data_IF_228023173158
#
_entry.id   IF_228023173158
#
_cell.length_a   1.000
_cell.length_b   1.000
_cell.length_c   1.000
_cell.angle_alpha   90.00
_cell.angle_beta   90.00
_cell.angle_gamma   90.00
#
_symmetry.space_group_name_H-M   'P 1'
#
loop_
_entity.id
_entity.type
_entity.pdbx_description
1 polymer ?
#
# COMPACT_ATOMS: atom_id res chain seq x y z
N UNK A 1 -0.94 23.87 -2.27
CA UNK A 1 -1.14 24.01 -3.88
C UNK A 1 -0.35 23.68 -4.58
N UNK A 2 1.05 24.73 -4.07
CA UNK A 2 2.55 24.42 -4.80
C UNK A 2 2.82 22.61 -4.88
N UNK A 3 3.20 22.18 -3.87
CA UNK A 3 3.32 20.77 -4.05
C UNK A 3 2.75 19.82 -4.35
N UNK A 4 1.37 20.04 -4.61
CA UNK A 4 0.28 19.02 -5.62
C UNK A 4 0.30 19.45 -7.03
N UNK A 5 0.65 20.58 -7.60
CA UNK A 5 1.23 21.14 -9.19
C UNK A 5 2.53 20.81 -8.91
N UNK A 6 3.32 20.60 -8.19
CA UNK A 6 5.01 20.19 -8.43
C UNK A 6 4.54 18.55 -8.82
N UNK A 7 3.92 18.40 -7.60
CA UNK A 7 4.05 16.74 -7.95
C UNK A 7 3.55 15.99 -9.24
N UNK A 8 2.22 16.57 -9.59
CA UNK A 8 1.40 16.76 -10.79
C UNK A 8 2.47 16.35 -12.13
N UNK A 9 2.90 17.66 -12.39
CA UNK A 9 4.03 17.84 -12.81
C UNK A 9 5.29 17.01 -13.47
N UNK A 10 5.70 16.69 -11.93
CA UNK A 10 6.89 15.48 -11.66
C UNK A 10 6.53 14.04 -12.17
N UNK A 11 5.28 13.90 -12.33
CA UNK A 11 4.97 12.72 -12.08
C UNK A 11 4.38 12.38 -13.38
N UNK A 12 4.09 13.32 -14.18
CA UNK A 12 3.40 13.38 -15.56
C UNK A 12 5.21 13.35 -16.46
N UNK A 13 5.55 14.03 -16.21
CA UNK A 13 6.94 13.76 -16.46
C UNK A 13 7.68 12.61 -16.51
N UNK A 14 7.51 12.19 -15.10
CA UNK A 14 8.00 10.96 -15.41
C UNK A 14 7.87 9.87 -16.47
N UNK A 15 6.37 9.91 -16.75
CA UNK A 15 5.69 8.79 -17.37
C UNK A 15 6.01 9.36 -19.00
N UNK A 16 5.92 10.33 -19.04
CA UNK A 16 6.31 10.87 -20.27
C UNK A 16 7.82 10.88 -21.00
N UNK A 17 8.90 10.48 -19.74
CA UNK A 17 10.13 10.41 -19.84
C UNK A 17 10.46 8.52 -20.01
N UNK A 18 9.24 7.80 -18.94
CA UNK A 18 9.24 6.41 -19.28
C UNK A 18 8.88 6.07 -20.68
N UNK A 19 7.80 6.40 -21.32
CA UNK A 19 7.66 6.00 -22.38
C UNK A 19 8.53 6.80 -23.73
N UNK A 20 8.91 7.34 -23.94
CA UNK A 20 9.80 8.19 -24.77
C UNK A 20 11.00 7.20 -24.98
N UNK A 21 11.24 6.82 -23.76
CA UNK A 21 12.71 5.99 -23.50
C UNK A 21 12.32 4.54 -23.78
N UNK A 22 10.92 4.14 -24.13
CA UNK A 22 10.58 2.98 -24.30
C UNK A 22 10.24 2.04 -23.18
N UNK A 23 10.12 2.83 -21.35
CA UNK A 23 10.65 2.53 -20.15
C UNK A 23 12.27 2.12 -20.25
N UNK A 24 12.47 2.96 -20.17
CA UNK A 24 14.52 3.06 -19.78
C UNK A 24 14.93 2.16 -20.63
N UNK A 25 15.31 2.32 -22.23
CA UNK A 25 15.95 1.06 -23.08
C UNK A 25 15.34 -0.47 -22.83
N UNK A 26 14.76 -0.61 -21.89
CA UNK A 26 14.18 -1.97 -22.21
C UNK A 26 13.96 -2.30 -23.88
N UNK A 27 12.96 -1.53 -23.95
CA UNK A 27 12.77 -1.83 -25.67
C UNK A 27 13.76 -0.27 -26.45
N UNK A 28 13.50 -0.99 -28.09
CA UNK A 28 15.09 -0.08 -29.07
C UNK A 28 13.87 1.03 -29.20
N UNK A 29 13.05 0.91 -29.20
CA UNK A 29 11.80 2.25 -30.04
C UNK A 29 11.26 2.79 -28.59
N UNK A 30 10.73 4.33 -28.86
CA UNK A 30 10.11 4.67 -27.85
C UNK A 30 8.23 4.42 -28.68
N UNK A 31 7.77 4.41 -27.09
CA UNK A 31 6.08 4.12 -27.59
C UNK A 31 5.50 5.12 -28.22
N UNK A 32 5.81 5.96 -27.85
CA UNK A 32 4.93 7.31 -28.82
C UNK A 32 6.43 8.99 -28.49
N UNK A 33 6.20 10.00 -29.02
CA UNK A 33 7.18 10.96 -28.93
C UNK A 33 6.27 11.47 -27.72
N UNK A 34 7.78 12.44 -27.33
CA UNK A 34 7.19 12.85 -25.81
C UNK A 34 6.21 14.31 -26.03
N UNK A 35 4.94 14.19 -25.02
CA UNK A 35 3.54 15.32 -25.28
C UNK A 35 4.25 15.92 -24.38
N UNK A 36 4.45 17.64 -24.73
CA UNK A 36 4.29 18.72 -23.62
C UNK A 36 2.99 18.79 -23.23
N UNK A 37 1.77 18.55 -24.39
CA UNK A 37 0.40 18.65 -24.10
C UNK A 37 0.18 17.89 -23.33
N UNK A 38 0.20 16.88 -23.13
CA UNK A 38 0.38 15.81 -22.00
C UNK A 38 0.32 16.30 -20.47
N UNK A 39 1.59 16.95 -20.63
CA UNK A 39 2.73 17.65 -19.34
C UNK A 39 1.66 18.94 -18.93
N UNK A 40 1.38 19.84 -19.95
CA UNK A 40 0.71 20.84 -19.75
C UNK A 40 -0.81 20.15 -18.90
N UNK A 41 -1.51 19.71 -19.72
CA UNK A 41 -2.92 19.22 -19.35
C UNK A 41 -2.61 18.62 -17.53
N UNK A 42 -1.85 17.42 -17.25
CA UNK A 42 -2.03 17.17 -15.99
C UNK A 42 -1.34 17.84 -15.23
N UNK A 43 -0.57 18.72 -15.38
CA UNK A 43 -0.23 19.63 -14.88
C UNK A 43 -0.98 21.09 -14.07
N UNK A 44 -1.73 21.27 -15.13
CA UNK A 44 -3.26 22.16 -15.17
C UNK A 44 -4.47 21.53 -13.98
N UNK A 45 -4.35 20.07 -14.57
CA UNK A 45 -4.83 19.26 -13.64
C UNK A 45 -4.98 19.06 -12.07
N UNK A 46 -3.55 19.06 -12.08
CA UNK A 46 -3.03 19.22 -10.88
C UNK A 46 -3.23 20.62 -9.96
N UNK A 47 -3.46 21.76 -10.62
CA UNK A 47 -3.28 22.61 -9.96
C UNK A 47 -4.90 23.36 -9.83
N UNK A 48 -5.57 22.83 -10.92
CA UNK A 48 -6.97 23.21 -10.22
C UNK A 48 -7.81 22.35 -9.23
N UNK A 49 -7.34 20.68 -9.53
CA UNK A 49 -7.83 19.93 -8.60
C UNK A 49 -7.06 20.46 -7.29
N UNK A 50 -5.95 21.03 -6.78
CA UNK A 50 -5.55 21.54 -5.74
C UNK A 50 -6.14 22.82 -4.88
N UNK A 51 -6.67 23.66 -5.95
CA UNK A 51 -7.10 24.70 -5.55
C UNK A 51 -8.79 24.46 -5.44
N UNK A 52 -9.37 23.25 -6.07
CA UNK A 52 -10.82 23.21 -5.69
C UNK A 52 -10.61 22.41 -4.51
N UNK A 53 -10.10 21.31 -4.02
CA UNK A 53 -9.88 20.57 -2.70
C UNK A 53 -10.12 21.06 -1.92
N UNK A 54 -9.93 22.65 -1.49
CA UNK A 54 -10.76 23.43 -0.09
C UNK A 54 -12.07 23.21 -0.20
N UNK A 55 -12.46 23.90 -1.86
CA UNK A 55 -14.02 24.29 -1.91
C UNK A 55 -14.63 22.74 -1.62
N UNK A 56 -14.12 21.62 -2.41
CA UNK A 56 -14.72 20.29 -2.15
C UNK A 56 -14.29 20.32 -0.60
N UNK A 57 -13.30 20.02 0.25
CA UNK A 57 -13.55 19.83 1.82
C UNK A 57 -14.34 20.66 2.53
N UNK A 58 -15.02 22.08 2.35
CA UNK A 58 -15.84 22.45 3.09
C UNK A 58 -17.18 21.81 2.73
N UNK A 59 -17.50 21.63 0.75
CA UNK A 59 -18.59 21.16 0.81
C UNK A 59 -19.12 19.66 1.71
N UNK A 60 -17.94 18.81 1.57
CA UNK A 60 -17.97 17.63 2.17
C UNK A 60 -18.20 17.57 3.67
N UNK A 61 -17.37 18.78 4.52
CA UNK A 61 -17.97 19.09 5.71
C UNK A 61 -18.92 19.60 6.49
N UNK A 62 -19.88 20.02 5.49
CA UNK A 62 -21.11 20.36 5.53
C UNK A 62 -22.25 19.44 5.96
N UNK A 63 -21.68 17.91 5.71
CA UNK A 63 -22.43 16.74 6.31
C UNK A 63 -22.32 15.70 7.06
N UNK A 64 -21.63 16.19 8.34
CA UNK A 64 -21.47 15.31 9.86
C UNK A 64 -20.19 15.82 10.64
N UNK A 65 -20.14 16.57 11.61
CA UNK A 65 -19.43 16.63 12.95
C UNK A 65 -17.86 17.15 12.67
N UNK A 66 -17.70 18.04 13.17
CA UNK A 66 -16.27 18.06 13.86
C UNK A 66 -15.41 17.28 15.28
N UNK A 67 -15.70 16.37 15.17
CA UNK A 67 -15.02 15.60 16.41
C UNK A 67 -14.09 14.45 15.91
N UNK A 68 -12.79 14.41 15.42
CA UNK A 68 -11.74 13.55 15.25
C UNK A 68 -11.85 12.73 15.98
N UNK A 69 -12.02 12.72 17.58
CA UNK A 69 -11.77 12.16 18.28
C UNK A 69 -13.03 11.00 18.81
N UNK A 70 -14.26 11.14 18.16
CA UNK A 70 -15.45 10.20 18.33
C UNK A 70 -15.13 8.83 17.93
N UNK A 71 -15.40 7.56 17.68
CA UNK A 71 -15.37 6.49 17.67
C UNK A 71 -15.96 6.32 16.37
N UNK A 72 -15.73 5.72 15.50
CA UNK A 72 -16.37 5.20 14.21
C UNK A 72 -16.24 4.09 13.79
N UNK A 73 -17.75 3.39 13.36
CA UNK A 73 -18.09 2.09 12.80
C UNK A 73 -17.21 1.92 11.71
N UNK A 74 -16.43 0.49 11.37
CA UNK A 74 -15.86 -0.01 10.53
C UNK A 74 -16.51 -0.35 9.37
N UNK A 75 -16.43 0.67 8.36
CA UNK A 75 -16.99 0.58 6.76
C UNK A 75 -15.94 -0.35 6.25
N UNK A 76 -17.37 -0.98 5.03
CA UNK A 76 -16.26 -1.88 4.39
C UNK A 76 -15.47 -0.68 3.18
N UNK A 77 -16.05 0.39 3.00
CA UNK A 77 -14.85 1.58 2.17
C UNK A 77 -13.62 1.57 3.19
N UNK A 78 -13.60 1.93 4.76
CA UNK A 78 -12.47 2.25 5.40
C UNK A 78 -11.09 1.08 5.65
N UNK A 79 -12.03 -0.45 5.38
CA UNK A 79 -11.52 -1.18 5.38
C UNK A 79 -10.69 -1.58 4.14
N UNK A 80 -11.09 -1.74 3.37
CA UNK A 80 -11.08 -1.92 2.57
C UNK A 80 -9.27 -1.03 1.47
N UNK A 81 -9.96 0.23 2.41
CA UNK A 81 -8.93 1.40 1.79
C UNK A 81 -8.08 0.84 2.56
N UNK A 82 -7.40 0.78 3.91
CA UNK A 82 -6.56 -0.09 4.39
C UNK A 82 -5.86 -0.71 4.01
N UNK A 83 -6.59 -1.98 3.32
CA UNK A 83 -5.89 -3.13 2.78
C UNK A 83 -5.27 -2.04 1.54
N UNK A 84 -5.87 -1.81 1.08
CA UNK A 84 -5.27 -0.62 -0.65
C UNK A 84 -4.22 -0.01 -0.16
N UNK A 85 -4.01 0.60 0.76
CA UNK A 85 -2.91 1.38 1.68
C UNK A 85 -1.61 0.22 1.73
N UNK A 86 -1.81 -0.93 2.89
CA UNK A 86 -1.00 -2.28 2.91
C UNK A 86 -0.47 -2.22 0.96
N UNK A 87 -0.92 -2.96 0.36
CA UNK A 87 -0.85 -3.33 -0.94
C UNK A 87 -0.36 -2.06 -2.06
N UNK A 88 -0.35 -1.03 -1.86
CA UNK A 88 0.20 0.41 -2.20
C UNK A 88 1.41 0.57 -1.81
N UNK A 89 2.00 0.39 -0.06
CA UNK A 89 2.87 0.11 0.62
C UNK A 89 4.10 -0.77 -0.06
N UNK A 90 3.37 -2.02 -0.23
CA UNK A 90 3.94 -3.30 -0.63
C UNK A 90 4.88 -3.20 -1.94
N UNK A 91 3.57 -2.48 -3.13
CA UNK A 91 4.05 -2.56 -4.22
C UNK A 91 4.99 -1.65 -4.67
N UNK A 92 4.89 -0.38 -4.28
CA UNK A 92 5.68 0.69 -4.17
C UNK A 92 6.89 0.31 -3.94
N UNK A 93 7.21 -0.16 -2.72
CA UNK A 93 8.61 0.08 -1.78
C UNK A 93 9.01 -1.06 -2.45
N UNK A 94 9.05 -2.09 -3.10
CA UNK A 94 9.61 -3.27 -3.58
C UNK A 94 9.49 -2.87 -5.01
N UNK A 95 8.54 -2.12 -5.76
CA UNK A 95 9.19 -2.09 -7.00
C UNK A 95 9.74 -0.80 -7.29
N UNK A 96 9.88 0.34 -6.45
CA UNK A 96 10.98 1.58 -6.48
C UNK A 96 12.32 0.99 -6.34
N UNK A 97 12.55 -0.19 -5.59
CA UNK A 97 14.03 -0.96 -4.85
C UNK A 97 14.34 -1.65 -6.33
N UNK A 98 13.51 -2.28 -6.28
CA UNK A 98 14.36 -2.98 -7.78
C UNK A 98 14.27 -2.25 -9.07
N UNK A 99 13.79 -1.06 -9.43
CA UNK A 99 13.69 -0.42 -10.78
C UNK A 99 14.86 0.32 -10.03
N UNK A 100 15.05 1.09 -8.93
CA UNK A 100 16.46 1.68 -8.67
C UNK A 100 17.50 0.97 -8.92
N UNK A 101 17.68 0.26 -8.47
CA UNK A 101 18.85 -0.94 -8.67
C UNK A 101 18.81 -0.96 -9.77
N UNK A 102 18.06 -1.74 -10.91
CA UNK A 102 18.41 -2.39 -11.90
C UNK A 102 18.84 -0.73 -13.07
N UNK A 103 18.10 0.06 -12.87
CA UNK A 103 18.71 1.48 -13.37
C UNK A 103 20.17 1.53 -13.22
N UNK A 104 20.61 1.26 -11.91
CA UNK A 104 22.16 1.55 -11.33
C UNK A 104 22.52 0.88 -11.92
N UNK A 105 22.39 -0.09 -11.76
CA UNK A 105 23.41 -1.18 -12.91
C UNK A 105 23.28 -1.01 -14.11
N UNK A 106 22.13 -0.56 -15.10
CA UNK A 106 22.40 -0.21 -16.62
C UNK A 106 22.95 0.89 -16.48
N UNK A 107 23.17 2.32 -15.77
CA UNK A 107 23.39 3.18 -15.87
C UNK A 107 25.15 3.05 -15.80
N UNK A 108 25.54 2.02 -14.45
CA UNK A 108 26.81 1.62 -14.20
C UNK A 108 27.59 0.73 -15.66
N UNK A 109 26.98 0.18 -16.50
CA UNK A 109 27.08 -0.61 -17.44
C UNK A 109 27.13 -2.29 -17.14
N UNK A 110 27.10 -2.48 -15.53
CA UNK A 110 27.70 -3.70 -15.40
C UNK A 110 25.86 -4.67 -16.07
N UNK A 111 26.48 -5.85 -16.33
CA UNK A 111 26.18 -7.23 -16.67
C UNK A 111 24.64 -7.32 -15.46
N UNK A 112 23.27 -7.21 -15.74
CA UNK A 112 22.15 -7.39 -15.10
C UNK A 112 22.30 -8.96 -14.93
N UNK A 113 22.89 -10.04 -15.92
CA UNK A 113 22.77 -11.79 -15.56
C UNK A 113 24.10 -12.23 -14.28
N UNK A 114 25.01 -11.02 -14.12
CA UNK A 114 25.85 -10.85 -13.16
C UNK A 114 25.34 -11.68 -11.87
N UNK A 115 26.02 -12.50 -11.23
CA UNK A 115 25.42 -13.23 -10.35
C UNK A 115 25.36 -12.41 -8.99
N UNK A 116 25.95 -11.43 -8.46
CA UNK A 116 25.48 -9.90 -7.87
C UNK A 116 23.87 -9.28 -8.35
N UNK A 117 23.80 -9.28 -9.24
CA UNK A 117 22.50 -8.17 -9.99
C UNK A 117 21.46 -8.96 -9.50
N UNK A 118 21.70 -10.69 -10.53
CA UNK A 118 20.33 -11.33 -9.62
C UNK A 118 19.94 -11.74 -8.51
N UNK A 119 21.07 -12.00 -7.73
CA UNK A 119 20.41 -11.78 -6.23
C UNK A 119 19.95 -10.67 -5.85
N UNK A 120 20.99 -9.49 -5.74
CA UNK A 120 20.06 -8.38 -5.79
C UNK A 120 18.47 -8.27 -6.04
N UNK A 121 18.23 -8.43 -6.55
CA UNK A 121 17.51 -7.75 -7.36
C UNK A 121 16.35 -9.39 -7.23
N UNK A 122 16.32 -10.65 -6.69
CA UNK A 122 15.67 -11.51 -6.48
C UNK A 122 15.50 -11.21 -5.14
N UNK A 123 16.14 -10.63 -4.02
CA UNK A 123 16.03 -10.50 -3.06
C UNK A 123 15.42 -9.28 -2.48
N UNK A 124 15.85 -7.84 -2.79
CA UNK A 124 15.12 -6.79 -2.74
C UNK A 124 13.66 -6.84 -2.83
N UNK A 125 13.01 -7.39 -3.58
CA UNK A 125 10.99 -7.49 -3.42
C UNK A 125 10.48 -8.21 -1.86
N UNK A 126 11.52 -8.60 -0.90
CA UNK A 126 11.37 -9.65 0.61
C UNK A 126 11.40 -8.26 1.51
N UNK A 127 11.92 -6.88 1.07
CA UNK A 127 12.33 -5.54 1.65
C UNK A 127 10.75 -4.96 2.55
N UNK A 128 10.03 -5.04 1.90
CA UNK A 128 9.12 -4.40 2.28
C UNK A 128 8.15 -5.64 2.86
N UNK A 129 7.72 -6.87 3.00
CA UNK A 129 7.13 -7.61 3.36
C UNK A 129 7.42 -7.76 4.88
N UNK A 130 9.07 -7.55 4.69
CA UNK A 130 9.86 -7.91 6.09
C UNK A 130 9.84 -6.48 6.80
N UNK A 131 9.89 -5.54 6.40
CA UNK A 131 9.74 -4.46 7.45
C UNK A 131 8.62 -4.08 7.51
N UNK A 132 7.45 -4.71 7.12
CA UNK A 132 5.86 -4.77 7.57
C UNK A 132 5.56 -5.96 8.47
N UNK A 133 6.44 -7.08 8.53
CA UNK A 133 6.66 -7.90 9.69
C UNK A 133 6.90 -7.10 10.88
N UNK A 134 8.62 -6.37 11.07
CA UNK A 134 8.44 -5.82 12.10
C UNK A 134 7.42 -4.85 12.72
N UNK A 135 6.94 -3.89 11.50
CA UNK A 135 6.10 -2.93 12.24
C UNK A 135 4.86 -3.70 13.33
N UNK A 136 4.13 -5.11 12.40
CA UNK A 136 3.18 -5.60 12.64
C UNK A 136 3.69 -6.89 14.31
N UNK A 137 4.60 -6.90 14.24
CA UNK A 137 5.14 -7.27 15.54
C UNK A 137 5.33 -6.59 16.52
N UNK A 138 5.38 -5.24 16.31
CA UNK A 138 6.12 -4.11 17.38
C UNK A 138 4.45 -3.97 17.60
N UNK A 139 3.67 -3.56 16.72
CA UNK A 139 2.35 -2.89 17.34
C UNK A 139 1.42 -3.23 17.25
N UNK A 140 1.32 -4.32 16.53
CA UNK A 140 0.06 -5.51 16.25
C UNK A 140 -0.62 -4.93 15.20
N UNK A 141 -0.11 -4.05 14.27
CA UNK A 141 -1.30 -3.07 13.17
C UNK A 141 -0.31 -3.00 12.33
N UNK A 142 -0.75 -3.49 10.72
CA UNK A 142 -0.50 -3.08 8.92
C UNK A 142 -0.29 -1.87 9.31
N UNK A 143 0.37 -0.91 8.22
CA UNK A 143 0.42 -0.05 7.86
C UNK A 143 -0.71 0.50 7.61
N UNK A 144 -1.81 -0.33 6.82
CA UNK A 144 -2.82 0.34 5.84
C UNK A 144 -4.02 0.41 7.11
N UNK A 145 -3.96 -0.23 8.36
CA UNK A 145 -4.78 -0.36 9.95
C UNK A 145 -4.32 0.92 10.18
N UNK A 146 -2.96 1.19 10.18
CA UNK A 146 -2.61 2.59 11.03
C UNK A 146 -3.50 3.44 10.60
N UNK A 147 -2.95 3.94 8.87
CA UNK A 147 -3.88 5.18 7.87
C UNK A 147 -5.19 5.19 8.42
N UNK A 148 -6.14 4.01 8.62
CA UNK A 148 -7.24 4.23 8.98
C UNK A 148 -7.69 4.44 10.51
N UNK A 149 -6.65 4.55 11.34
CA UNK A 149 -6.88 4.65 12.51
C UNK A 149 -7.73 2.74 13.21
N UNK A 150 -7.21 1.73 12.69
CA UNK A 150 -8.00 0.20 13.14
C UNK A 150 -6.66 -0.26 13.75
N UNK A 151 -7.31 -0.78 15.34
CA UNK A 151 -6.84 -1.51 15.95
C UNK A 151 -6.95 -2.85 15.96
N UNK A 152 -6.75 -4.23 16.48
CA UNK A 152 -7.14 -5.98 16.76
C UNK A 152 -7.75 -5.87 18.13
N UNK A 153 -8.67 -6.17 18.73
CA UNK A 153 -9.32 -6.11 19.81
C UNK A 153 -9.49 -7.71 19.68
N UNK A 154 -9.13 -8.48 20.72
CA UNK A 154 -8.15 -8.43 21.93
C UNK A 154 -6.47 -7.89 21.48
N UNK A 155 -5.68 -7.50 21.82
CA UNK A 155 -4.56 -7.17 21.97
C UNK A 155 -3.81 -8.42 21.64
N UNK A 156 -3.15 -8.88 20.10
CA UNK A 156 -2.44 -10.18 19.35
C UNK A 156 -1.71 -10.33 20.13
N UNK A 157 -1.28 -11.57 20.45
CA UNK A 157 -0.37 -12.56 21.01
C UNK A 157 0.67 -12.23 19.65
N UNK A 158 2.55 -13.01 19.58
CA UNK A 158 3.17 -12.58 19.23
C UNK A 158 2.84 -13.94 17.77
N UNK A 159 2.70 -14.73 17.84
CA UNK A 159 1.57 -15.85 16.83
C UNK A 159 0.71 -15.65 16.63
N UNK A 160 -0.33 -14.63 16.90
CA UNK A 160 -1.38 -14.04 16.56
C UNK A 160 -0.82 -13.07 15.41
N UNK A 161 -0.06 -12.36 15.86
CA UNK A 161 0.77 -11.09 15.26
C UNK A 161 1.45 -11.46 13.57
N UNK A 162 1.74 -12.83 13.78
CA UNK A 162 2.60 -13.58 12.43
C UNK A 162 1.68 -14.38 11.70
N UNK A 163 0.36 -15.12 12.13
CA UNK A 163 -0.28 -15.27 11.27
C UNK A 163 -1.57 -14.22 10.57
N UNK A 164 -1.34 -13.08 11.16
CA UNK A 164 -2.11 -11.97 10.77
C UNK A 164 -1.38 -11.42 9.33
N UNK A 165 0.32 -11.04 9.83
CA UNK A 165 0.99 -10.98 8.80
C UNK A 165 1.04 -11.57 7.65
N UNK A 166 1.00 -13.40 7.85
CA UNK A 166 1.23 -14.22 7.21
C UNK A 166 -0.26 -14.05 5.96
N UNK A 167 -1.18 -14.11 6.94
CA UNK A 167 -2.32 -14.10 5.60
C UNK A 167 -2.82 -13.41 5.14
N UNK A 168 -2.24 -12.36 5.64
CA UNK A 168 -2.15 -10.53 5.15
C UNK A 168 -1.52 -10.03 3.42
N UNK A 169 -1.70 -8.56 3.81
CA UNK A 169 -0.68 -8.01 3.06
C UNK A 169 0.87 -9.03 3.01
N UNK A 170 1.41 -9.03 3.88
CA UNK A 170 2.46 -9.96 4.14
C UNK A 170 2.74 -10.77 3.37
N UNK A 171 2.31 -11.86 3.79
CA UNK A 171 2.29 -13.50 3.30
C UNK A 171 2.04 -13.32 1.73
N UNK A 172 0.97 -12.39 0.81
CA UNK A 172 0.66 -11.82 -0.01
C UNK A 172 2.07 -11.71 -0.82
N UNK A 173 2.48 -10.05 -0.14
CA UNK A 173 3.80 -9.97 -0.85
C UNK A 173 5.01 -10.81 -0.78
N UNK A 174 5.37 -11.56 0.00
CA UNK A 174 6.67 -12.59 0.41
C UNK A 174 6.20 -13.70 -1.14
N UNK A 175 4.89 -14.51 -1.09
CA UNK A 175 4.98 -15.51 -1.62
C UNK A 175 5.02 -14.84 -3.19
N UNK A 176 4.27 -13.63 -3.83
CA UNK A 176 4.57 -13.05 -5.11
C UNK A 176 6.53 -12.86 -5.17
N UNK A 177 6.77 -12.45 -4.18
CA UNK A 177 8.27 -11.83 -4.20
C UNK A 177 9.15 -13.13 -4.25
N UNK A 178 8.61 -14.72 -4.21
CA UNK A 178 9.00 -16.06 -3.81
C UNK A 178 9.42 -15.85 -5.70
N UNK A 179 8.54 -16.12 -6.25
CA UNK A 179 8.75 -16.32 -7.84
C UNK A 179 8.83 -18.06 -7.88
N UNK A 180 8.70 -18.99 -6.81
CA UNK A 180 8.93 -20.16 -6.62
C UNK A 180 7.58 -21.45 -7.14
N UNK A 181 7.42 -22.51 -7.64
CA UNK A 181 6.37 -23.54 -7.95
C UNK A 181 5.02 -23.04 -6.77
N UNK A 182 4.28 -22.74 -7.47
CA UNK A 182 2.84 -22.65 -6.67
C UNK A 182 2.78 -21.27 -5.53
N UNK A 183 3.67 -20.36 -5.83
CA UNK A 183 3.49 -19.15 -4.98
C UNK A 183 2.77 -18.01 -5.12
N UNK A 184 2.87 -17.79 -6.60
CA UNK A 184 1.54 -17.36 -7.14
C UNK A 184 0.20 -17.79 -7.10
N UNK A 185 -0.17 -19.24 -7.33
CA UNK A 185 -1.49 -19.39 -6.97
C UNK A 185 -1.67 -19.26 -5.32
N UNK A 186 -0.64 -19.31 -4.30
CA UNK A 186 -0.52 -19.27 -2.67
C UNK A 186 -1.17 -17.60 -3.15
N UNK A 187 -0.63 -16.92 -3.61
CA UNK A 187 -0.48 -14.92 -3.96
C UNK A 187 -1.92 -15.05 -4.42
N UNK A 188 -2.38 -15.50 -5.32
CA UNK A 188 -3.99 -15.24 -5.46
C UNK A 188 -5.19 -15.79 -4.60
N UNK A 189 -4.80 -17.05 -4.19
CA UNK A 189 -5.75 -17.75 -2.73
C UNK A 189 -5.94 -16.35 -1.58
N UNK A 190 -4.44 -15.95 -1.17
CA UNK A 190 -4.46 -15.24 -0.04
C UNK A 190 -5.25 -13.31 -0.84
N UNK A 191 -5.03 -12.99 -1.91
CA UNK A 191 -5.58 -11.92 -2.60
C UNK A 191 -7.70 -12.68 -2.42
N UNK A 192 -7.58 -13.25 -3.06
CA UNK A 192 -9.16 -14.17 -3.50
C UNK A 192 -9.88 -14.11 -1.80
N UNK A 193 -9.04 -14.65 -0.54
CA UNK A 193 -9.28 -14.83 0.83
C UNK A 193 -9.77 -13.54 0.99
N UNK A 194 -8.70 -12.18 1.20
CA UNK A 194 -8.72 -11.27 1.42
C UNK A 194 -10.17 -10.14 1.04
N UNK A 195 -10.28 -10.67 -0.32
CA UNK A 195 -11.50 -9.52 -0.86
C UNK A 195 -12.81 -10.41 0.27
N UNK A 196 -12.99 -11.84 -0.10
CA UNK A 196 -14.03 -12.55 0.50
C UNK A 196 -14.13 -12.22 1.67
N UNK A 197 -13.09 -12.07 2.51
CA UNK A 197 -12.99 -11.43 3.48
C UNK A 197 -13.42 -10.57 3.95
N UNK A 198 -13.21 -9.55 3.85
CA UNK A 198 -14.24 -7.85 3.57
C UNK A 198 -15.56 -7.76 3.67
N UNK A 199 -16.12 -8.83 2.73
CA UNK A 199 -17.43 -9.12 2.52
C UNK A 199 -18.28 -10.12 3.55
N UNK A 200 -17.50 -10.85 3.55
CA UNK A 200 -18.45 -12.56 4.49
C UNK A 200 -18.07 -12.08 5.66
N UNK A 201 -17.51 -11.14 6.77
CA UNK A 201 -16.90 -11.61 7.70
C UNK A 201 -17.75 -10.47 8.97
N UNK A 202 -18.05 -11.23 9.84
CA UNK A 202 -18.75 -10.00 10.45
C UNK A 202 -17.67 -9.03 11.32
N UNK A 203 -18.47 -7.99 11.34
CA UNK A 203 -17.79 -6.57 12.13
C UNK A 203 -16.81 -6.08 10.96
N UNK A 204 -16.49 -6.93 9.37
CA UNK A 204 -15.94 -6.23 8.75
C UNK A 204 -13.95 -6.72 8.74
N UNK A 205 -13.46 -7.88 10.03
CA UNK A 205 -12.69 -8.15 10.62
C UNK A 205 -11.86 -8.70 9.38
N UNK A 206 -12.37 -9.40 8.28
CA UNK A 206 -11.07 -9.45 7.15
C UNK A 206 -10.74 -11.02 7.21
N UNK A 207 -10.17 -11.76 6.54
CA UNK A 207 -9.90 -13.13 6.44
C UNK A 207 -8.48 -13.52 7.64
N UNK A 208 -7.37 -12.48 7.52
CA UNK A 208 -6.49 -12.58 8.48
C UNK A 208 -6.64 -12.50 9.61
N UNK A 209 -7.97 -12.06 10.05
CA UNK A 209 -8.15 -11.50 11.76
C UNK A 209 -9.45 -12.72 11.95
N UNK A 210 -9.97 -13.69 10.97
CA UNK A 210 -10.65 -14.48 11.62
C UNK A 210 -9.92 -15.45 11.68
N UNK A 211 -8.36 -15.85 10.99
CA UNK A 211 -7.51 -16.81 11.15
C UNK A 211 -6.59 -16.32 12.29
N UNK A 212 -6.50 -15.36 13.03
CA UNK A 212 -5.94 -15.16 13.77
C UNK A 212 -6.69 -14.85 15.19
N UNK A 213 -8.27 -15.40 15.21
CA UNK A 213 -9.29 -15.32 15.82
C UNK A 213 -9.09 -13.52 17.20
N UNK A 214 -8.96 -12.66 16.00
CA UNK A 214 -8.91 -11.03 16.57
C UNK A 214 -9.96 -10.77 16.12
N UNK A 215 -10.80 -9.75 16.47
CA UNK A 215 -11.61 -8.15 15.51
C UNK A 215 -10.81 -6.89 15.48
N UNK A 216 -11.52 -6.35 14.84
CA UNK A 216 -10.75 -4.86 14.44
C UNK A 216 -11.95 -3.97 14.87
N UNK A 217 -11.40 -3.04 15.81
CA UNK A 217 -11.69 -2.03 16.15
C UNK A 217 -11.84 -0.25 15.45
N UNK A 218 -12.15 0.71 15.82
CA UNK A 218 -11.69 1.69 15.54
C UNK A 218 -10.54 1.62 16.85
N UNK A 219 -9.84 2.48 16.88
CA UNK A 219 -8.51 2.89 17.84
C UNK A 219 -9.02 4.13 19.10
N UNK A 220 -10.39 5.05 18.66
CA UNK A 220 -10.44 5.50 19.66
C UNK A 220 -11.83 5.16 20.44
N UNK A 221 -12.19 3.96 19.88
CA UNK A 221 -12.97 2.73 20.74
C UNK A 221 -12.25 2.60 22.48
N UNK A 222 -12.68 3.48 23.46
CA UNK A 222 -12.12 2.88 24.91
C UNK A 222 -12.02 1.61 25.49
N UNK A 223 -10.67 1.13 25.40
CA UNK A 223 -10.46 -0.13 25.71
C UNK A 223 -11.23 -0.61 26.93
N UNK A 224 -11.91 -1.99 26.69
CA UNK A 224 -13.43 -2.69 27.46
C UNK A 224 -12.86 -2.68 29.19
N UNK A 225 -11.94 -1.82 29.57
CA UNK A 225 -11.45 -2.36 31.02
C UNK A 225 -11.38 -0.53 32.03
N UNK A 226 -11.78 -0.07 31.38
CA UNK A 226 -11.65 1.44 31.85
C UNK A 226 -12.63 2.02 32.63
N UNK A 227 -13.81 1.19 32.22
CA UNK A 227 -14.88 1.60 32.85
C UNK A 227 -15.69 1.44 34.58
N UNK A 228 -14.80 0.18 34.68
CA UNK A 228 -14.73 -0.33 35.85
C UNK A 228 -14.23 0.12 37.14
N UNK A 229 -13.34 1.34 36.94
CA UNK A 229 -12.51 1.81 37.88
C UNK A 229 -12.72 3.46 38.14
N UNK A 230 -13.98 3.79 37.89
CA UNK A 230 -14.64 5.17 38.03
C UNK A 230 -15.80 5.18 39.35
#
# INVERSE_FOLDING_TARGET
MVVGTVAGFLVSLLIECTQLTGDWFLYPCSYRLFDVDDLLANTTGALVGTLVSPVLWVLVRHRGEPSSDLPRRVTIWRRGFGMFCDLLAMVLTSGALVSITSLSFALARQDLNSTLARVLLATLPFVAPAVQLVVVLASGRTLGEAVVRLRPEPRPTAWQRLVRWAAGSGGWATATAAALPFTGLLAFALAVAAVIGLFATRGRRGFANVLARVDVVDERIEPTGASEER
#
